data_IF_203478173349
#
_entry.id   IF_203478173349
#
_cell.length_a   1.000
_cell.length_b   1.000
_cell.length_c   1.000
_cell.angle_alpha   90.00
_cell.angle_beta   90.00
_cell.angle_gamma   90.00
#
_symmetry.space_group_name_H-M   'P 1'
#
loop_
_entity.id
_entity.type
_entity.pdbx_description
1 polymer ?
#
# COMPACT_ATOMS: atom_id res chain seq x y z
N UNK A 1 -22.30 1.47 4.40
CA UNK A 1 -22.20 1.12 2.96
C UNK A 1 -20.58 1.45 2.64
N UNK A 2 -20.68 0.62 1.84
CA UNK A 2 -18.98 0.90 1.04
C UNK A 2 -19.44 1.68 -0.19
N UNK A 3 -18.23 2.42 -0.85
CA UNK A 3 -18.41 3.20 -1.94
C UNK A 3 -17.92 2.77 -3.31
N UNK A 4 -19.03 3.12 -4.21
CA UNK A 4 -18.98 3.14 -5.46
C UNK A 4 -17.00 3.15 -6.21
N UNK A 5 -16.92 1.79 -6.57
CA UNK A 5 -15.62 2.55 -7.23
C UNK A 5 -16.29 3.40 -8.63
N UNK A 6 -15.49 4.60 -9.30
CA UNK A 6 -15.63 5.60 -10.35
C UNK A 6 -15.09 4.90 -11.86
N UNK A 7 -14.16 4.05 -11.61
CA UNK A 7 -13.20 3.44 -12.35
C UNK A 7 -12.37 2.04 -11.87
N UNK A 8 -12.29 1.49 -12.91
CA UNK A 8 -11.24 0.08 -12.57
C UNK A 8 -10.13 0.40 -13.03
N UNK A 9 -8.92 0.27 -12.98
CA UNK A 9 -7.88 1.01 -13.15
C UNK A 9 -6.88 -0.39 -13.62
N UNK A 10 -7.13 -2.02 -13.05
CA UNK A 10 -6.79 -2.81 -13.34
C UNK A 10 -7.39 -4.19 -13.14
N UNK A 11 -7.31 -5.29 -13.66
CA UNK A 11 -8.15 -6.27 -12.99
C UNK A 11 -6.90 -7.24 -12.40
N UNK A 12 -6.71 -8.21 -11.35
CA UNK A 12 -5.39 -8.93 -11.27
C UNK A 12 -5.74 -9.95 -10.35
N UNK A 13 -5.09 -11.43 -10.67
CA UNK A 13 -5.93 -12.48 -9.44
C UNK A 13 -5.05 -12.39 -8.36
N UNK A 14 -4.48 -11.43 -8.12
CA UNK A 14 -3.90 -10.92 -6.75
C UNK A 14 -3.66 -9.66 -7.13
N UNK A 15 -4.37 -9.57 -5.71
CA UNK A 15 -4.63 -8.07 -5.33
C UNK A 15 -3.27 -7.12 -5.24
N UNK A 16 -2.18 -7.83 -4.11
CA UNK A 16 -0.94 -7.71 -3.84
C UNK A 16 -0.36 -7.56 -4.74
N UNK A 17 0.20 -8.18 -6.21
CA UNK A 17 0.28 -8.12 -7.41
C UNK A 17 -0.33 -6.96 -7.87
N UNK A 18 -1.44 -6.56 -8.07
CA UNK A 18 -2.03 -5.82 -9.04
C UNK A 18 -1.85 -4.58 -8.69
N UNK A 19 -1.44 -4.23 -7.60
CA UNK A 19 -1.03 -2.87 -6.58
C UNK A 19 0.27 -2.64 -6.88
N UNK A 20 0.90 -3.32 -6.74
CA UNK A 20 2.66 -3.56 -7.57
C UNK A 20 2.65 -3.28 -8.60
N UNK A 21 2.01 -3.81 -9.30
CA UNK A 21 2.18 -3.34 -11.16
C UNK A 21 1.21 -2.37 -11.50
N UNK A 22 0.04 -1.56 -10.66
CA UNK A 22 -0.26 -0.57 -11.12
C UNK A 22 1.05 0.58 -10.49
N UNK A 23 1.30 0.49 -9.41
CA UNK A 23 2.31 1.40 -8.97
C UNK A 23 3.50 1.73 -9.95
N UNK A 24 4.27 1.03 -10.75
CA UNK A 24 5.15 0.50 -12.01
C UNK A 24 4.61 1.11 -12.88
N UNK A 25 3.44 0.81 -13.40
CA UNK A 25 2.83 1.20 -14.55
C UNK A 25 2.73 2.41 -15.08
N UNK A 26 1.80 3.07 -13.51
CA UNK A 26 1.61 4.29 -13.40
C UNK A 26 2.23 5.68 -12.96
N UNK A 27 3.89 5.03 -12.42
CA UNK A 27 4.95 5.47 -11.77
C UNK A 27 4.28 6.15 -10.68
N UNK A 28 3.46 5.77 -9.70
CA UNK A 28 2.18 6.27 -8.69
C UNK A 28 4.05 6.97 -7.39
N UNK A 29 3.84 7.73 -7.59
CA UNK A 29 4.68 8.23 -6.75
C UNK A 29 4.52 8.27 -5.14
N UNK A 30 3.61 8.19 -4.68
CA UNK A 30 2.57 8.07 -3.21
C UNK A 30 1.27 6.84 -3.32
N UNK A 31 1.63 6.57 -1.89
CA UNK A 31 0.14 5.24 -1.59
C UNK A 31 -0.37 5.67 -0.06
N UNK A 32 -1.06 5.53 -0.22
CA UNK A 32 -1.75 5.53 0.96
C UNK A 32 -2.62 3.56 1.09
N UNK A 33 -1.85 3.51 1.58
CA UNK A 33 -2.96 1.77 2.31
C UNK A 33 -3.09 1.19 3.47
N UNK A 34 -4.13 0.61 3.64
CA UNK A 34 -4.75 -0.39 5.11
C UNK A 34 -3.60 -1.04 5.79
N UNK A 35 -3.11 -1.09 6.76
CA UNK A 35 -2.04 -1.85 7.33
C UNK A 35 -2.61 -3.07 8.43
N UNK A 36 -4.10 -3.45 8.23
CA UNK A 36 -4.75 -3.98 9.51
C UNK A 36 -5.06 -5.36 8.79
N UNK A 37 -5.00 -6.77 9.20
CA UNK A 37 -5.89 -7.84 8.55
C UNK A 37 -6.37 -7.87 8.89
N UNK A 38 -7.30 -9.04 7.80
CA UNK A 38 -8.81 -9.22 7.58
C UNK A 38 -9.57 -9.48 8.47
N UNK A 39 -8.62 -10.06 9.81
CA UNK A 39 -9.35 -10.92 10.85
C UNK A 39 -9.58 -9.99 12.38
N UNK A 40 -8.86 -9.20 12.20
CA UNK A 40 -8.55 -8.69 13.53
C UNK A 40 -7.85 -6.71 13.42
N UNK A 41 -8.44 -6.17 14.23
CA UNK A 41 -8.15 -5.16 14.56
C UNK A 41 -7.82 -4.84 16.29
N UNK A 42 -6.15 -4.91 16.21
CA UNK A 42 -6.06 -4.40 17.39
C UNK A 42 -5.58 -2.75 17.81
N UNK A 43 -6.18 -2.34 18.88
CA UNK A 43 -5.82 -1.17 19.10
C UNK A 43 -4.80 -0.46 19.39
N UNK A 44 -4.20 -1.61 19.54
CA UNK A 44 -2.37 -1.01 19.52
C UNK A 44 -1.56 -1.36 18.50
N UNK A 45 -1.74 -1.68 17.18
CA UNK A 45 -1.42 -1.39 15.78
C UNK A 45 -0.41 -0.82 15.87
N UNK A 46 0.86 -1.49 16.24
CA UNK A 46 2.59 -0.53 15.66
C UNK A 46 3.00 -0.67 14.51
N UNK A 47 2.27 -2.13 14.11
CA UNK A 47 3.40 -2.54 12.68
C UNK A 47 2.31 -3.39 11.87
N UNK A 48 2.22 -3.38 10.34
CA UNK A 48 1.68 -3.70 9.14
C UNK A 48 1.15 -5.73 9.37
N UNK A 49 0.20 -5.52 9.81
CA UNK A 49 -0.43 -6.90 9.71
C UNK A 49 -0.61 -7.70 8.40
N UNK A 50 -1.51 -6.81 7.79
CA UNK A 50 -2.06 -7.43 6.38
C UNK A 50 -0.72 -8.12 5.45
N UNK A 51 -1.17 -9.34 5.10
CA UNK A 51 -0.01 -9.67 4.36
C UNK A 51 -0.26 -9.53 3.16
N UNK A 52 -0.98 -8.37 2.44
CA UNK A 52 -1.23 -8.05 0.81
C UNK A 52 -0.68 -6.91 1.25
N UNK A 53 -0.58 -6.12 2.73
CA UNK A 53 0.14 -4.62 2.82
C UNK A 53 1.77 -4.83 3.30
N UNK A 54 2.02 -6.11 3.89
CA UNK A 54 3.77 -6.66 3.94
C UNK A 54 4.05 -6.83 2.63
N UNK A 55 3.56 -7.38 1.42
CA UNK A 55 3.53 -7.28 0.36
C UNK A 55 4.25 -6.46 -0.73
N UNK A 56 3.63 -5.77 -0.60
CA UNK A 56 3.23 -4.28 -1.07
C UNK A 56 4.52 -3.60 -0.72
N UNK A 57 4.86 -3.16 0.45
CA UNK A 57 5.65 -2.75 0.93
C UNK A 57 7.00 -3.40 0.76
N UNK A 58 7.00 -4.50 0.31
CA UNK A 58 8.45 -5.22 0.35
C UNK A 58 8.59 -4.88 -1.30
N UNK A 59 7.39 -5.27 -2.42
CA UNK A 59 7.79 -5.47 -3.81
C UNK A 59 7.21 -4.48 -4.63
N UNK A 60 6.38 -3.26 -3.98
CA UNK A 60 6.55 -1.94 -4.78
C UNK A 60 7.56 -0.71 -4.70
N UNK A 61 7.77 -0.41 -5.98
CA UNK A 61 8.91 0.28 -6.35
C UNK A 61 9.62 1.36 -5.54
N UNK A 62 10.66 1.59 -5.42
CA UNK A 62 11.37 2.25 -4.83
C UNK A 62 11.28 3.38 -4.84
N UNK A 63 10.81 3.97 -5.76
CA UNK A 63 10.11 5.54 -6.00
C UNK A 63 8.78 5.90 -5.39
N UNK A 64 8.09 5.13 -4.70
CA UNK A 64 6.89 5.00 -4.58
C UNK A 64 7.18 5.29 -2.63
N UNK A 65 6.88 6.55 -2.09
CA UNK A 65 6.75 5.99 -0.73
C UNK A 65 5.31 5.39 -0.27
N UNK A 66 4.53 4.99 0.41
CA UNK A 66 3.78 3.73 0.73
C UNK A 66 3.82 4.82 2.71
N UNK A 67 2.72 5.03 2.91
CA UNK A 67 1.74 5.42 4.30
C UNK A 67 0.78 4.38 4.38
N UNK A 68 1.22 3.27 5.65
CA UNK A 68 0.39 2.44 6.55
C UNK A 68 -0.48 2.91 6.91
N UNK A 69 -1.85 2.98 6.92
CA UNK A 69 -2.73 3.45 8.22
C UNK A 69 -3.77 2.37 8.46
N UNK A 70 -4.69 2.66 9.36
CA UNK A 70 -5.44 2.00 10.31
C UNK A 70 -6.23 3.12 11.11
N UNK A 71 -7.86 2.59 11.04
CA UNK A 71 -8.41 4.04 11.85
C UNK A 71 -7.55 5.43 11.97
N UNK A 72 -7.50 5.75 10.90
CA UNK A 72 -6.78 7.36 10.90
C UNK A 72 -5.17 7.87 11.57
N UNK A 73 -5.01 6.20 12.34
CA UNK A 73 -3.94 6.49 12.58
C UNK A 73 -2.56 5.90 11.57
N UNK A 74 -1.61 6.51 11.28
CA UNK A 74 -0.47 6.53 11.03
C UNK A 74 0.63 5.00 11.63
N UNK A 75 0.72 3.54 11.07
CA UNK A 75 1.42 3.19 11.51
C UNK A 75 2.98 2.54 11.20
N UNK A 76 2.70 2.67 9.67
CA UNK A 76 4.27 2.84 9.39
C UNK A 76 4.66 3.68 8.21
N UNK A 77 5.77 4.07 7.67
CA UNK A 77 5.98 4.97 6.09
C UNK A 77 7.01 4.29 5.83
N UNK A 78 6.89 3.78 4.42
CA UNK A 78 8.00 3.48 3.79
C UNK A 78 8.25 4.37 3.15
N UNK A 79 9.77 5.07 3.17
CA UNK A 79 10.27 6.28 2.24
C UNK A 79 10.22 5.75 0.97
N UNK A 80 10.44 6.53 0.32
CA UNK A 80 11.41 6.03 -1.08
C UNK A 80 12.48 6.90 -1.20
N UNK A 81 13.39 6.26 -2.30
CA UNK A 81 14.51 6.44 -2.09
C UNK A 81 14.86 7.57 -3.64
N UNK A 82 14.96 8.30 -3.43
CA UNK A 82 15.36 9.08 -4.31
C UNK A 82 16.61 8.81 -4.96
N UNK A 83 16.78 8.05 -5.88
CA UNK A 83 18.48 8.02 -6.45
C UNK A 83 18.73 9.07 -6.67
N UNK A 84 19.21 10.18 -6.27
CA UNK A 84 19.70 11.08 -6.97
C UNK A 84 20.77 10.53 -7.70
N UNK A 85 21.26 10.09 -8.74
CA UNK A 85 21.96 10.09 -10.40
C UNK A 85 22.37 11.57 -10.29
N UNK A 86 23.06 12.14 -9.47
CA UNK A 86 23.46 13.71 -9.37
C UNK A 86 25.11 13.44 -8.84
#
# INVERSE_FOLDING_TARGET
MGVQAEKEHAKSDSVEKGIVKLIRSHKIRNLVMGAAAESRYFREMTEIKSRKAKFVHKEADISCQIRFICNGLLIHTRSSSRLSYF
#
